data_IF_097839391345
#
_entry.id   IF_097839391345
#
_cell.length_a   1.000
_cell.length_b   1.000
_cell.length_c   1.000
_cell.angle_alpha   90.00
_cell.angle_beta   90.00
_cell.angle_gamma   90.00
#
_symmetry.space_group_name_H-M   'P 1'
#
loop_
_entity.id
_entity.type
_entity.pdbx_description
1 polymer ?
#
# COMPACT_ATOMS: atom_id res chain seq x y z
N UNK A 1 -10.14 64.95 -53.64
CA UNK A 1 -11.58 64.52 -53.76
C UNK A 1 -11.87 63.47 -52.84
N UNK A 2 -12.66 63.56 -51.72
CA UNK A 2 -13.12 62.62 -50.80
C UNK A 2 -13.29 61.11 -51.00
N UNK A 3 -12.65 60.50 -50.04
CA UNK A 3 -13.69 59.70 -49.33
C UNK A 3 -13.64 57.89 -49.19
N UNK A 4 -13.95 57.54 -48.73
CA UNK A 4 -14.31 56.18 -48.14
C UNK A 4 -13.53 54.52 -48.24
N UNK A 5 -13.27 54.10 -47.09
CA UNK A 5 -13.65 53.14 -45.99
C UNK A 5 -14.19 51.89 -46.66
N UNK A 6 -13.14 50.94 -46.29
CA UNK A 6 -13.66 49.75 -46.02
C UNK A 6 -12.44 48.78 -45.28
N UNK A 7 -11.67 48.59 -43.62
CA UNK A 7 -12.49 48.16 -42.92
C UNK A 7 -12.65 46.70 -43.15
N UNK A 8 -11.61 45.83 -42.08
CA UNK A 8 -11.35 44.39 -41.90
C UNK A 8 -10.64 43.31 -42.98
N UNK A 9 -9.33 42.48 -42.53
CA UNK A 9 -9.31 41.67 -41.17
C UNK A 9 -8.11 41.23 -41.07
N UNK A 10 -7.75 41.97 -39.71
CA UNK A 10 -6.68 40.84 -38.70
C UNK A 10 -6.41 39.39 -38.89
N UNK A 11 -5.74 39.08 -39.31
CA UNK A 11 -4.87 37.70 -38.94
C UNK A 11 -2.67 37.75 -38.98
N UNK A 12 -2.93 37.85 -37.88
CA UNK A 12 -1.66 37.49 -37.02
C UNK A 12 -1.40 35.85 -36.75
N UNK A 13 -0.64 35.52 -37.55
CA UNK A 13 -0.24 34.01 -37.23
C UNK A 13 0.51 34.08 -36.39
N UNK A 14 0.51 33.85 -34.91
CA UNK A 14 1.34 33.47 -34.29
C UNK A 14 1.39 32.31 -33.80
N UNK A 15 2.75 31.47 -34.60
CA UNK A 15 2.86 29.75 -34.45
C UNK A 15 3.16 29.99 -32.51
N UNK A 16 2.16 28.94 -32.22
CA UNK A 16 2.36 29.09 -30.56
C UNK A 16 3.58 27.74 -30.66
N UNK A 17 4.53 27.37 -30.19
CA UNK A 17 5.03 26.35 -30.10
C UNK A 17 4.74 25.82 -28.39
N UNK A 18 3.54 25.38 -28.68
CA UNK A 18 2.75 24.20 -27.65
C UNK A 18 4.23 23.21 -27.29
N UNK A 19 4.79 23.63 -26.27
CA UNK A 19 5.85 22.27 -25.49
C UNK A 19 4.84 21.85 -25.02
N UNK A 20 4.68 20.17 -25.60
CA UNK A 20 4.53 19.14 -25.11
C UNK A 20 5.36 19.06 -24.10
N UNK A 21 4.51 19.64 -22.85
CA UNK A 21 5.49 18.49 -21.21
C UNK A 21 4.36 17.79 -20.84
N UNK A 22 5.18 16.59 -21.52
CA UNK A 22 5.09 15.08 -20.82
C UNK A 22 4.72 15.19 -18.81
N UNK A 23 3.25 14.90 -19.03
CA UNK A 23 2.94 15.11 -17.73
C UNK A 23 3.54 13.91 -16.81
N UNK A 24 5.06 13.26 -17.42
CA UNK A 24 5.94 12.81 -16.77
C UNK A 24 6.46 14.11 -15.66
N UNK A 25 5.56 13.63 -14.36
CA UNK A 25 6.52 13.97 -12.89
C UNK A 25 7.35 12.87 -12.75
N UNK A 26 8.95 13.30 -13.59
CA UNK A 26 9.78 12.33 -13.13
C UNK A 26 10.45 12.14 -12.19
N UNK A 27 10.19 11.33 -10.75
CA UNK A 27 11.00 11.08 -10.45
C UNK A 27 12.00 11.89 -9.92
N UNK A 28 11.89 13.24 -9.16
CA UNK A 28 13.77 13.61 -8.56
C UNK A 28 14.80 13.03 -8.84
N UNK A 29 15.93 13.39 -9.60
CA UNK A 29 17.23 12.04 -9.53
C UNK A 29 17.35 11.35 -8.23
N UNK A 30 17.06 12.16 -7.17
CA UNK A 30 17.28 11.26 -5.67
C UNK A 30 15.90 10.52 -5.46
N UNK A 31 15.33 10.26 -6.40
CA UNK A 31 13.91 9.15 -5.86
C UNK A 31 13.18 8.60 -7.49
N UNK A 32 14.38 8.06 -7.96
CA UNK A 32 14.44 6.52 -8.99
C UNK A 32 14.67 5.72 -8.18
N UNK A 33 14.12 4.68 -8.35
CA UNK A 33 14.30 3.47 -8.17
C UNK A 33 15.78 2.57 -8.15
N UNK A 34 15.70 2.14 -6.87
CA UNK A 34 16.67 1.13 -6.87
C UNK A 34 16.62 -0.13 -5.94
N UNK A 35 16.80 -1.17 -6.35
CA UNK A 35 16.67 -2.75 -5.74
C UNK A 35 17.60 -2.43 -4.39
N UNK A 36 16.94 -2.92 -3.62
CA UNK A 36 17.94 -3.39 -2.10
C UNK A 36 18.98 -4.27 -2.18
N UNK A 37 19.84 -3.75 -1.79
CA UNK A 37 21.31 -4.18 -1.79
C UNK A 37 21.69 -4.87 -0.84
N UNK A 38 23.10 -5.52 -0.67
CA UNK A 38 23.48 -6.73 0.47
C UNK A 38 23.10 -5.77 1.96
N UNK A 39 22.77 -6.13 2.58
CA UNK A 39 22.27 -5.72 3.70
C UNK A 39 21.29 -4.72 4.38
N UNK A 40 20.12 -4.24 3.08
CA UNK A 40 19.15 -3.67 3.18
C UNK A 40 18.28 -4.64 3.82
N UNK A 41 17.21 -3.92 4.70
CA UNK A 41 16.35 -4.62 4.77
C UNK A 41 14.67 -4.03 4.36
N UNK A 42 13.60 -5.30 4.13
CA UNK A 42 12.53 -4.41 3.96
C UNK A 42 11.23 -4.89 4.83
N UNK A 43 10.40 -4.97 4.49
CA UNK A 43 8.93 -4.76 5.74
C UNK A 43 7.84 -5.86 4.98
N UNK A 44 7.31 -6.51 5.80
CA UNK A 44 6.00 -6.88 5.03
C UNK A 44 4.90 -6.26 4.66
N UNK A 45 5.21 -4.92 4.44
CA UNK A 45 4.16 -4.07 3.97
C UNK A 45 4.79 -3.10 2.86
N UNK A 46 4.38 -3.17 1.22
CA UNK A 46 4.88 -3.05 -0.27
C UNK A 46 4.99 -1.75 -0.05
N UNK A 47 4.26 -0.92 0.50
CA UNK A 47 4.41 0.76 0.28
C UNK A 47 5.56 1.08 0.90
N UNK A 48 5.66 0.55 2.41
CA UNK A 48 6.97 1.19 2.84
C UNK A 48 8.41 0.27 2.41
N UNK A 49 8.38 -0.44 1.31
CA UNK A 49 9.41 -1.16 0.44
C UNK A 49 9.38 -0.18 -0.66
N UNK A 50 8.63 0.14 -1.13
CA UNK A 50 8.56 1.14 -2.37
C UNK A 50 9.15 2.19 -2.12
N UNK A 51 8.70 3.03 -0.78
CA UNK A 51 9.60 4.54 -0.42
C UNK A 51 10.92 4.51 -0.21
N UNK A 52 11.48 3.00 0.32
CA UNK A 52 12.62 2.93 0.71
C UNK A 52 13.71 2.56 -0.43
N UNK A 53 12.69 1.63 -1.81
CA UNK A 53 13.23 1.34 -2.87
C UNK A 53 12.95 3.30 -3.75
N UNK A 54 13.00 3.77 -3.33
CA UNK A 54 12.38 5.00 -3.96
C UNK A 54 13.67 6.16 -2.86
N UNK A 55 14.34 5.93 -2.13
CA UNK A 55 14.87 6.88 -1.22
C UNK A 55 13.86 7.56 -0.42
N UNK A 56 12.60 7.83 -0.53
CA UNK A 56 11.35 8.70 0.37
C UNK A 56 11.51 8.13 2.20
N UNK A 57 12.48 6.92 2.26
CA UNK A 57 12.81 6.61 3.45
C UNK A 57 13.87 5.98 3.21
N UNK A 58 15.03 5.72 4.74
CA UNK A 58 16.37 5.53 4.33
C UNK A 58 16.15 3.49 3.26
N UNK A 59 17.04 4.13 2.18
CA UNK A 59 17.29 2.90 1.24
C UNK A 59 17.89 1.68 2.21
N UNK A 60 18.41 1.86 3.23
CA UNK A 60 18.73 0.38 4.00
C UNK A 60 17.70 0.04 4.86
N UNK A 61 16.46 0.49 4.64
CA UNK A 61 14.97 0.39 5.91
C UNK A 61 15.50 0.38 7.09
N UNK A 62 17.22 0.49 7.63
CA UNK A 62 17.15 0.63 9.02
C UNK A 62 17.03 2.36 9.66
N UNK A 63 16.85 2.10 11.19
CA UNK A 63 16.47 3.39 11.53
C UNK A 63 15.81 4.47 11.10
N UNK A 64 14.71 3.64 10.86
CA UNK A 64 13.15 4.44 10.15
C UNK A 64 12.36 5.19 11.14
N UNK A 65 12.30 6.56 11.39
CA UNK A 65 11.56 6.96 12.26
C UNK A 65 9.96 7.24 12.16
N UNK A 66 9.38 7.92 12.91
CA UNK A 66 7.72 8.30 12.25
C UNK A 66 7.91 9.41 11.83
N UNK A 67 9.08 10.77 12.16
CA UNK A 67 8.94 11.73 10.76
C UNK A 67 9.37 11.39 9.32
N UNK A 68 10.29 9.87 9.30
CA UNK A 68 10.53 9.42 8.01
C UNK A 68 9.57 9.28 7.52
N UNK A 69 8.60 8.06 7.54
CA UNK A 69 7.60 7.61 7.24
C UNK A 69 6.47 8.46 7.04
N UNK A 70 6.55 10.09 7.74
CA UNK A 70 5.37 10.58 7.22
C UNK A 70 5.83 11.76 6.75
N UNK A 71 6.92 11.95 6.34
CA UNK A 71 7.95 12.71 5.06
C UNK A 71 7.54 11.99 3.58
N UNK A 72 8.30 11.37 4.03
CA UNK A 72 8.27 9.63 2.48
C UNK A 72 6.79 9.22 2.40
N UNK A 73 6.63 9.13 3.00
CA UNK A 73 4.91 8.84 2.14
C UNK A 73 4.22 10.23 1.76
N UNK A 74 4.14 11.23 2.62
CA UNK A 74 3.68 12.36 1.99
C UNK A 74 4.02 12.98 0.47
N UNK A 75 5.32 12.58 0.36
CA UNK A 75 6.00 12.99 -0.60
C UNK A 75 5.95 11.95 -1.99
N UNK A 76 5.79 10.44 -1.66
CA UNK A 76 5.87 9.48 -2.52
C UNK A 76 3.98 9.02 -2.96
N UNK A 77 3.64 9.21 -1.73
CA UNK A 77 2.08 8.46 -1.83
C UNK A 77 0.96 9.51 -1.04
N UNK A 78 1.34 10.63 -1.16
CA UNK A 78 0.52 11.56 -0.51
C UNK A 78 -0.89 11.12 0.75
N UNK A 79 0.12 10.35 1.04
CA UNK A 79 -0.62 9.97 2.47
C UNK A 79 -0.76 10.75 3.68
N UNK A 80 -1.05 10.86 4.42
CA UNK A 80 -1.66 11.69 4.90
C UNK A 80 -1.00 11.82 6.45
N UNK A 81 -0.45 12.76 7.61
CA UNK A 81 0.54 12.26 8.70
C UNK A 81 -0.38 11.43 9.90
N UNK A 82 -1.23 11.58 9.94
CA UNK A 82 -2.67 10.67 10.81
C UNK A 82 -1.98 9.24 10.80
N UNK A 83 -2.08 8.48 9.31
CA UNK A 83 -1.92 7.19 8.69
C UNK A 83 -1.13 6.86 9.39
N UNK A 84 0.26 7.39 9.58
CA UNK A 84 1.88 6.97 9.62
C UNK A 84 1.94 7.51 11.27
N UNK A 85 1.41 8.36 11.67
CA UNK A 85 1.33 8.65 13.67
C UNK A 85 0.56 7.17 14.34
N UNK A 86 -0.16 6.92 13.42
CA UNK A 86 -0.61 5.84 14.12
C UNK A 86 0.07 4.03 13.80
N UNK A 87 0.70 4.22 12.39
CA UNK A 87 0.93 2.97 12.42
C UNK A 87 2.69 2.92 12.70
N UNK A 88 3.25 3.88 12.78
CA UNK A 88 4.35 4.19 13.31
C UNK A 88 4.75 4.26 14.57
N UNK A 89 3.90 4.65 15.35
CA UNK A 89 3.92 4.06 16.85
C UNK A 89 3.62 2.79 17.30
N UNK A 90 2.97 1.89 16.56
CA UNK A 90 3.55 0.29 16.26
C UNK A 90 4.17 0.06 15.87
N UNK A 91 5.04 0.40 15.11
CA UNK A 91 5.98 0.33 14.38
C UNK A 91 7.41 -0.04 15.54
N UNK A 92 7.31 0.69 16.76
CA UNK A 92 8.39 1.47 17.64
C UNK A 92 7.94 0.03 18.60
N UNK A 93 6.82 -0.53 18.58
CA UNK A 93 7.07 -1.64 19.76
C UNK A 93 7.22 -2.59 19.06
N UNK A 94 7.60 -2.64 17.53
CA UNK A 94 8.04 -4.54 17.35
C UNK A 94 9.63 -4.03 17.55
N UNK A 95 10.44 -2.74 18.17
CA UNK A 95 11.74 -2.73 17.70
C UNK A 95 12.36 -2.47 18.89
N UNK A 96 13.40 -2.85 19.10
CA UNK A 96 14.61 -2.73 20.34
C UNK A 96 15.09 -1.25 20.31
N UNK A 97 14.44 -0.64 19.33
CA UNK A 97 15.36 1.45 19.48
C UNK A 97 14.11 2.34 20.01
N UNK A 98 14.87 3.17 20.71
CA UNK A 98 13.63 3.94 21.58
C UNK A 98 12.79 4.70 20.20
N UNK A 99 13.09 5.35 19.29
CA UNK A 99 12.56 5.87 17.97
C UNK A 99 12.42 5.88 17.14
N UNK A 100 12.76 4.53 16.68
CA UNK A 100 13.32 3.81 15.20
C UNK A 100 12.77 2.52 15.22
N UNK A 101 12.63 1.88 13.72
CA UNK A 101 12.37 0.60 13.28
C UNK A 101 13.45 0.30 12.38
N UNK A 102 13.78 -0.21 12.30
CA UNK A 102 14.12 -1.81 10.87
C UNK A 102 13.15 -2.02 10.47
N UNK A 103 12.96 -2.02 8.40
CA UNK A 103 11.79 -2.52 7.92
C UNK A 103 11.26 -4.35 8.56
N UNK A 104 12.64 -4.66 8.79
CA UNK A 104 11.88 -6.11 9.24
C UNK A 104 11.88 -6.14 10.43
N UNK A 105 12.00 -5.21 11.48
CA UNK A 105 11.17 -5.08 13.10
C UNK A 105 9.89 -5.70 12.81
N UNK A 106 9.71 -4.76 11.30
CA UNK A 106 7.37 -5.26 11.09
C UNK A 106 6.92 -6.30 11.29
N UNK A 107 7.75 -7.06 10.71
CA UNK A 107 7.30 -8.81 10.65
C UNK A 107 7.09 -9.40 12.01
N UNK A 108 7.24 -8.74 12.99
CA UNK A 108 7.03 -9.38 14.32
C UNK A 108 5.05 -9.70 14.30
N UNK A 109 4.43 -10.78 14.56
CA UNK A 109 3.15 -11.03 14.40
C UNK A 109 2.74 -10.17 15.41
N UNK A 110 1.11 -10.53 15.51
CA UNK A 110 0.53 -9.91 16.45
C UNK A 110 0.54 -8.00 16.82
N UNK A 111 1.52 -7.30 16.30
CA UNK A 111 1.96 -6.42 16.53
C UNK A 111 1.31 -5.48 15.00
N UNK A 112 1.37 -5.71 14.11
CA UNK A 112 1.28 -5.57 12.77
C UNK A 112 1.10 -6.44 11.67
N UNK A 113 2.10 -7.57 11.63
CA UNK A 113 2.00 -8.47 11.03
C UNK A 113 1.16 -9.47 11.35
N UNK A 114 0.27 -9.97 10.36
CA UNK A 114 -0.95 -10.64 10.57
C UNK A 114 -1.15 -11.93 9.85
N UNK A 115 -1.54 -13.08 10.41
CA UNK A 115 -1.89 -14.50 8.92
C UNK A 115 -2.82 -13.55 8.30
N UNK A 116 -2.52 -14.51 6.65
CA UNK A 116 -3.93 -14.52 5.67
C UNK A 116 -3.76 -13.04 4.97
N UNK A 117 -2.21 -12.52 5.03
CA UNK A 117 -1.75 -11.61 3.93
C UNK A 117 -1.97 -11.91 2.61
N UNK A 118 -2.69 -10.88 2.12
CA UNK A 118 -2.82 -10.78 0.40
C UNK A 118 -1.65 -11.25 -0.47
N UNK A 119 0.02 -10.89 -0.01
CA UNK A 119 0.81 -11.29 -0.82
C UNK A 119 1.91 -12.32 -0.01
N UNK A 120 2.04 -12.45 1.43
CA UNK A 120 3.24 -13.22 2.35
C UNK A 120 2.36 -14.22 2.61
N UNK A 121 2.83 -15.46 3.17
CA UNK A 121 2.28 -16.85 3.75
C UNK A 121 1.96 -16.25 4.78
N UNK A 122 1.43 -17.00 5.77
CA UNK A 122 0.87 -17.29 7.09
C UNK A 122 2.85 -17.68 7.65
N UNK A 123 2.90 -16.79 8.86
CA UNK A 123 4.25 -17.50 9.32
C UNK A 123 3.89 -18.83 9.26
N UNK A 124 3.03 -19.52 10.24
CA UNK A 124 2.92 -20.72 10.11
C UNK A 124 3.82 -21.58 8.77
N UNK A 125 3.38 -21.54 7.52
CA UNK A 125 4.07 -21.82 6.39
C UNK A 125 5.71 -21.59 6.11
N UNK A 126 6.05 -20.24 7.10
CA UNK A 126 7.48 -19.89 6.86
C UNK A 126 8.28 -19.54 8.04
N UNK A 127 8.73 -20.89 8.47
CA UNK A 127 9.59 -20.60 9.94
C UNK A 127 10.70 -20.16 9.91
N UNK A 128 11.34 -19.91 10.89
CA UNK A 128 12.14 -18.37 11.01
C UNK A 128 11.65 -17.13 10.09
N UNK A 129 10.84 -16.20 10.42
CA UNK A 129 10.27 -15.40 10.11
C UNK A 129 10.36 -14.87 8.61
N UNK A 130 10.52 -16.16 7.81
CA UNK A 130 10.73 -16.09 6.23
C UNK A 130 9.41 -15.50 5.45
N UNK A 131 8.50 -15.40 6.11
CA UNK A 131 7.50 -15.20 5.39
C UNK A 131 7.39 -13.50 5.09
N UNK A 132 8.61 -12.55 5.23
CA UNK A 132 8.53 -10.91 4.99
C UNK A 132 8.58 -11.16 3.21
N UNK A 133 9.57 -11.89 2.48
CA UNK A 133 9.63 -11.87 1.13
C UNK A 133 8.18 -11.81 0.23
N UNK A 134 7.77 -11.14 -0.77
CA UNK A 134 6.50 -11.14 -1.77
C UNK A 134 6.72 -12.82 -2.10
N UNK A 135 5.29 -12.90 -2.25
CA UNK A 135 5.25 -14.73 -2.48
C UNK A 135 4.12 -14.49 -3.69
N UNK A 136 4.45 -15.16 -4.74
CA UNK A 136 3.97 -14.95 -6.18
C UNK A 136 2.75 -15.93 -6.13
N UNK A 137 2.54 -17.22 -5.67
CA UNK A 137 1.64 -18.44 -5.30
C UNK A 137 0.87 -17.81 -4.40
N UNK A 138 0.66 -17.22 -3.29
CA UNK A 138 0.32 -16.61 -2.50
C UNK A 138 -0.73 -15.23 -3.20
N UNK A 139 0.21 -14.56 -3.83
CA UNK A 139 -0.21 -13.19 -4.66
C UNK A 139 -1.40 -13.53 -5.79
N UNK A 140 -1.31 -15.08 -6.12
CA UNK A 140 -2.35 -15.74 -7.60
C UNK A 140 -3.82 -15.63 -7.13
N UNK A 141 -4.12 -15.64 -5.62
CA UNK A 141 -5.57 -15.57 -5.11
C UNK A 141 -5.98 -14.09 -5.18
N UNK A 142 -4.97 -12.99 -5.59
CA UNK A 142 -5.52 -11.61 -5.89
C UNK A 142 -5.46 -11.35 -7.52
N UNK A 143 -4.07 -12.05 -7.95
CA UNK A 143 -4.24 -11.79 -9.99
C UNK A 143 -5.20 -12.67 -9.97
N UNK A 144 -5.33 -13.81 -10.22
CA UNK A 144 -7.11 -13.99 -10.51
C UNK A 144 -8.38 -13.29 -10.03
N UNK A 145 -8.07 -12.55 -9.12
CA UNK A 145 -9.58 -11.89 -8.47
C UNK A 145 -9.99 -11.27 -9.96
N UNK A 146 -11.38 -10.85 -9.73
CA UNK A 146 -12.52 -10.50 -10.86
C UNK A 146 -11.89 -10.36 -11.94
N UNK A 147 -12.35 -11.92 -12.14
CA UNK A 147 -12.44 -12.29 -13.90
C UNK A 147 -12.74 -11.67 -14.85
N UNK A 148 -12.84 -11.56 -16.24
CA UNK A 148 -12.97 -10.46 -16.67
C UNK A 148 -13.29 -9.18 -16.73
N UNK A 149 -12.63 -8.61 -16.26
CA UNK A 149 -12.18 -7.09 -16.00
C UNK A 149 -10.87 -6.64 -15.73
N UNK A 150 -10.42 -5.38 -16.04
CA UNK A 150 -9.01 -5.17 -15.83
C UNK A 150 -8.69 -4.39 -14.60
N UNK A 151 -9.34 -4.56 -13.84
CA UNK A 151 -9.43 -3.59 -12.30
C UNK A 151 -9.68 -4.62 -11.22
N UNK A 152 -8.72 -4.32 -10.08
CA UNK A 152 -9.30 -4.62 -8.52
C UNK A 152 -10.42 -3.57 -7.96
N UNK A 153 -11.84 -4.00 -7.26
CA UNK A 153 -12.17 -3.34 -6.33
C UNK A 153 -12.88 -3.74 -4.91
N UNK A 154 -13.79 -2.77 -4.20
CA UNK A 154 -13.94 -3.54 -2.52
C UNK A 154 -14.57 -5.02 -3.25
N UNK A 155 -15.28 -5.58 -4.03
CA UNK A 155 -15.87 -6.80 -4.06
C UNK A 155 -14.59 -7.63 -4.80
N UNK A 156 -13.87 -7.76 -5.34
CA UNK A 156 -12.61 -8.43 -5.83
C UNK A 156 -11.44 -8.95 -4.29
N UNK A 157 -11.71 -7.46 -3.36
CA UNK A 157 -10.55 -7.45 -2.38
C UNK A 157 -11.20 -8.36 -1.38
N UNK A 158 -12.82 -8.02 -1.02
CA UNK A 158 -13.52 -9.07 0.17
C UNK A 158 -13.48 -10.62 -0.83
N UNK A 159 -13.62 -10.74 -1.74
CA UNK A 159 -13.11 -12.49 -2.40
C UNK A 159 -11.76 -12.84 -2.05
N UNK A 160 -11.22 -11.75 -2.29
CA UNK A 160 -9.32 -12.97 -1.66
C UNK A 160 -9.36 -13.00 -0.55
N UNK A 161 -10.40 -11.78 0.24
CA UNK A 161 -9.84 -11.97 1.73
C UNK A 161 -10.06 -13.12 2.72
N UNK A 162 -11.58 -13.65 1.65
CA UNK A 162 -12.35 -14.44 2.07
C UNK A 162 -11.24 -16.15 1.24
N UNK A 163 -10.90 -15.89 0.36
CA UNK A 163 -10.29 -17.25 -0.17
C UNK A 163 -8.92 -17.44 1.01
N UNK A 164 -8.01 -16.31 1.06
CA UNK A 164 -6.83 -16.06 1.56
C UNK A 164 -7.68 -16.92 3.52
N UNK A 165 -8.65 -16.45 3.76
CA UNK A 165 -8.86 -17.23 5.17
C UNK A 165 -9.47 -18.41 5.21
N UNK A 166 -10.21 -18.76 4.29
CA UNK A 166 -10.29 -20.22 4.23
C UNK A 166 -9.36 -21.08 3.61
N UNK A 167 -8.57 -20.97 2.98
CA UNK A 167 -7.04 -21.61 2.90
C UNK A 167 -6.25 -21.50 3.95
N UNK A 168 -6.40 -20.39 5.31
CA UNK A 168 -5.51 -20.85 6.41
C UNK A 168 -6.09 -21.44 7.51
N UNK A 169 -7.69 -21.55 7.06
CA UNK A 169 -8.82 -22.41 8.33
C UNK A 169 -8.29 -23.98 8.04
N UNK A 170 -8.09 -23.85 6.94
CA UNK A 170 -7.84 -25.52 6.00
C UNK A 170 -6.47 -25.66 5.80
N UNK A 171 -5.73 -25.34 6.18
CA UNK A 171 -4.15 -25.27 6.27
C UNK A 171 -3.31 -24.48 7.63
N UNK A 172 -3.57 -23.85 8.31
CA UNK A 172 -2.96 -23.20 9.43
C UNK A 172 -3.78 -23.75 10.92
N UNK A 173 -3.02 -24.33 11.62
CA UNK A 173 -3.82 -25.17 12.91
C UNK A 173 -3.46 -24.04 13.67
N UNK A 174 -2.45 -23.03 13.73
CA UNK A 174 -1.88 -21.68 14.69
C UNK A 174 -2.28 -20.57 13.96
N UNK A 175 -3.72 -20.65 13.45
CA UNK A 175 -4.44 -19.00 12.38
C UNK A 175 -4.83 -18.40 13.67
N UNK A 176 -4.58 -17.17 13.27
CA UNK A 176 -5.01 -16.20 14.74
C UNK A 176 -5.61 -15.54 13.43
N UNK A 177 -7.51 -15.20 13.83
CA UNK A 177 -8.34 -14.70 13.04
C UNK A 177 -8.65 -14.11 14.12
N UNK A 178 -9.01 -12.62 14.25
CA UNK A 178 -9.96 -11.70 14.68
C UNK A 178 -10.71 -10.17 14.07
N UNK A 179 -11.21 -9.55 14.64
CA UNK A 179 -11.75 -8.20 14.31
C UNK A 179 -10.43 -7.55 13.97
N UNK A 180 -9.79 -7.23 14.58
CA UNK A 180 -8.17 -6.84 14.58
C UNK A 180 -7.62 -7.08 13.54
N UNK A 181 -7.80 -8.43 13.34
CA UNK A 181 -6.41 -8.64 12.15
C UNK A 181 -7.58 -8.73 10.86
N UNK A 182 -8.96 -9.01 10.65
CA UNK A 182 -9.97 -8.23 9.78
C UNK A 182 -10.14 -6.73 9.69
N UNK A 183 -9.56 -6.06 10.64
CA UNK A 183 -9.43 -4.30 10.30
C UNK A 183 -8.52 -4.41 9.45
N UNK A 184 -7.23 -4.99 9.74
CA UNK A 184 -5.82 -4.58 9.47
C UNK A 184 -6.13 -5.02 7.68
N UNK A 185 -6.35 -6.12 7.39
CA UNK A 185 -6.14 -6.85 6.20
C UNK A 185 -7.53 -5.91 5.55
N UNK A 186 -7.74 -5.57 5.72
CA UNK A 186 -9.36 -4.71 5.03
C UNK A 186 -8.72 -3.61 4.73
N UNK A 187 -8.10 -2.78 5.51
CA UNK A 187 -7.34 -1.36 5.89
C UNK A 187 -6.24 -1.44 4.37
N UNK A 188 -5.52 -2.71 4.85
CA UNK A 188 -4.70 -2.62 3.53
C UNK A 188 -4.75 -2.83 2.04
N UNK A 189 -6.08 -3.84 2.00
CA UNK A 189 -6.95 -3.65 0.97
C UNK A 189 -7.41 -2.01 0.41
N UNK A 190 -7.72 -1.52 0.93
CA UNK A 190 -8.29 -0.12 0.84
C UNK A 190 -7.33 0.60 0.34
N UNK A 191 -6.18 0.48 1.29
CA UNK A 191 -5.05 1.83 0.84
C UNK A 191 -4.13 1.06 -0.81
N UNK A 192 -4.64 0.12 -0.97
CA UNK A 192 -4.23 -0.57 -2.54
C UNK A 192 -4.53 0.38 -3.55
N UNK A 193 -6.86 0.05 -3.08
CA UNK A 193 -7.25 0.66 -3.91
C UNK A 193 -7.10 2.35 -4.07
N UNK A 194 -6.84 2.54 -2.97
CA UNK A 194 -6.91 4.42 -2.61
C UNK A 194 -5.25 4.58 -3.12
N UNK A 195 -4.32 4.45 -3.36
CA UNK A 195 -3.18 4.76 -3.33
C UNK A 195 -2.94 4.47 -5.21
N UNK A 196 -3.12 3.89 -5.53
CA UNK A 196 -3.28 2.58 -6.83
C UNK A 196 -4.07 2.92 -7.68
N UNK A 197 -4.88 3.98 -7.19
CA UNK A 197 -6.72 4.12 -8.31
C UNK A 197 -7.04 4.87 -7.22
N UNK A 198 -8.57 5.10 -7.31
CA UNK A 198 -9.50 6.08 -6.54
C UNK A 198 -10.26 6.32 -5.21
N UNK A 199 -10.13 6.21 -3.99
CA UNK A 199 -10.22 6.35 -3.11
C UNK A 199 -11.89 6.17 -3.01
N UNK A 200 -12.52 7.29 -3.85
CA UNK A 200 -13.58 7.19 -3.89
C UNK A 200 -14.59 6.29 -4.49
N UNK A 201 -14.22 5.61 -5.76
CA UNK A 201 -14.82 4.97 -6.44
C UNK A 201 -14.11 3.14 -6.03
N UNK A 202 -13.36 3.28 -5.05
CA UNK A 202 -12.01 2.15 -4.67
C UNK A 202 -11.94 0.97 -6.15
N UNK A 203 -11.71 1.71 -6.87
CA UNK A 203 -11.28 1.14 -8.08
C UNK A 203 -9.76 1.32 -8.45
N UNK A 204 -8.87 0.34 -8.61
CA UNK A 204 -7.48 0.28 -9.01
C UNK A 204 -6.89 -0.01 -10.21
N UNK A 205 -6.54 -0.01 -10.98
CA UNK A 205 -5.83 -0.89 -12.48
C UNK A 205 -5.31 -2.35 -11.99
N UNK A 206 -5.37 -2.91 -12.42
CA UNK A 206 -5.09 -4.86 -12.25
C UNK A 206 -3.24 -4.43 -12.82
N UNK A 207 -2.75 -3.55 -13.50
CA UNK A 207 -1.52 -3.36 -13.93
C UNK A 207 -0.66 -2.69 -13.06
N UNK A 208 -1.74 -1.86 -12.45
CA UNK A 208 -0.62 -0.83 -11.91
C UNK A 208 -0.60 -1.52 -9.97
N UNK A 209 -1.23 -2.23 -9.51
CA UNK A 209 -1.31 -2.87 -8.43
C UNK A 209 -0.32 -4.01 -9.11
N UNK A 210 -0.59 -4.83 -9.66
CA UNK A 210 0.45 -6.02 -10.30
C UNK A 210 1.90 -5.36 -10.03
N UNK A 211 2.27 -4.41 -10.67
CA UNK A 211 3.80 -3.95 -10.90
C UNK A 211 4.10 -3.78 -9.18
N UNK A 212 3.56 -2.70 -8.62
CA UNK A 212 3.50 -1.79 -7.30
C UNK A 212 4.06 -3.62 -6.21
N UNK A 213 2.56 -4.27 -6.09
CA UNK A 213 3.09 -5.67 -5.72
C UNK A 213 4.44 -6.63 -5.59
N UNK A 214 4.50 -6.89 -7.12
CA UNK A 214 5.82 -7.80 -7.74
C UNK A 214 6.86 -7.16 -7.42
N UNK A 215 7.07 -5.62 -7.68
CA UNK A 215 8.55 -4.89 -8.26
C UNK A 215 8.32 -4.19 -6.71
N UNK A 216 8.21 -3.67 -6.32
CA UNK A 216 8.15 -2.44 -4.60
C UNK A 216 8.78 -1.79 -5.30
N UNK A 217 8.14 -1.33 -6.74
CA UNK A 217 8.62 -0.33 -7.42
C UNK A 217 7.30 0.64 -8.09
N UNK A 218 6.94 2.18 -7.59
CA UNK A 218 6.03 3.14 -8.08
C UNK A 218 6.31 2.77 -9.93
N UNK A 219 4.88 2.32 -10.37
CA UNK A 219 4.54 1.65 -11.33
C UNK A 219 4.79 3.26 -12.46
N UNK A 220 4.85 2.60 -14.37
CA UNK A 220 5.29 3.65 -14.93
C UNK A 220 3.85 4.46 -15.37
N UNK A 221 4.25 5.54 -15.08
CA UNK A 221 2.81 6.43 -15.39
C UNK A 221 1.92 6.56 -14.61
N UNK A 222 1.88 6.13 -13.54
CA UNK A 222 1.10 5.76 -12.21
C UNK A 222 1.47 7.22 -11.86
N UNK A 223 0.16 8.28 -11.52
CA UNK A 223 0.40 9.33 -10.56
C UNK A 223 -0.11 9.03 -9.09
N UNK A 224 0.62 10.00 -8.25
CA UNK A 224 0.23 9.77 -7.08
C UNK A 224 -0.79 11.17 -6.90
N UNK A 225 -1.91 10.13 -6.08
CA UNK A 225 -3.03 10.77 -5.67
C UNK A 225 -2.88 12.46 -5.10
N UNK A 226 -4.44 13.39 -6.04
CA UNK A 226 -4.41 14.17 -5.99
C UNK A 226 -5.22 15.13 -4.42
N UNK A 227 -6.12 13.94 -4.32
CA UNK A 227 -6.73 13.49 -2.51
C UNK A 227 -5.45 13.09 -1.58
N UNK A 228 -5.35 13.80 -0.10
CA UNK A 228 -4.73 12.79 0.54
C UNK A 228 -5.38 12.20 0.91
N UNK A 229 -4.65 10.90 1.25
CA UNK A 229 -4.95 9.76 1.83
C UNK A 229 -4.88 9.05 3.06
N UNK A 230 -5.56 9.66 3.90
CA UNK A 230 -5.49 9.48 5.39
C UNK A 230 -6.80 8.43 5.65
N UNK A 231 -6.84 8.09 7.24
CA UNK A 231 -7.83 7.15 7.96
C UNK A 231 -9.03 7.53 7.47
N UNK A 232 -9.66 8.59 7.99
CA UNK A 232 -10.83 8.79 7.10
C UNK A 232 -11.17 8.70 5.67
N UNK A 233 -10.23 8.84 4.98
CA UNK A 233 -10.13 8.68 3.55
C UNK A 233 -10.53 7.10 3.23
N UNK A 234 -9.89 6.27 3.58
CA UNK A 234 -10.10 4.90 3.59
C UNK A 234 -10.88 3.55 4.19
N UNK A 235 -11.36 4.71 5.74
CA UNK A 235 -12.35 3.79 6.35
C UNK A 235 -13.77 3.51 5.82
N UNK A 236 -13.95 4.20 4.93
CA UNK A 236 -15.41 4.06 3.54
C UNK A 236 -14.86 2.90 3.32
N UNK A 237 -13.74 2.34 2.49
CA UNK A 237 -13.77 1.63 1.72
C UNK A 237 -13.11 0.05 2.23
N UNK A 238 -12.82 0.37 3.69
CA UNK A 238 -12.27 -0.85 4.52
C UNK A 238 -13.24 -1.51 5.24
N UNK A 239 -14.29 -0.63 5.44
CA UNK A 239 -15.83 -1.21 6.16
C UNK A 239 -16.57 -1.81 5.09
N UNK A 240 -16.57 -1.59 3.82
CA UNK A 240 -17.53 -1.86 2.41
C UNK A 240 -16.86 -2.91 2.40
N UNK A 241 -15.07 -3.34 2.25
CA UNK A 241 -14.21 -4.56 1.95
C UNK A 241 -15.10 -5.94 3.22
N UNK A 242 -15.12 -4.77 4.45
CA UNK A 242 -15.19 -6.05 5.77
C UNK A 242 -16.66 -6.59 5.29
N UNK A 243 -17.44 -5.75 5.29
CA UNK A 243 -18.93 -6.59 4.99
C UNK A 243 -19.03 -7.27 4.06
N UNK A 244 -18.53 -7.22 2.98
CA UNK A 244 -18.33 -8.08 1.87
C UNK A 244 -17.59 -9.31 1.79
N UNK A 245 -16.74 -9.37 3.06
CA UNK A 245 -15.49 -10.26 2.86
C UNK A 245 -16.32 -11.98 3.51
N UNK A 246 -17.27 -11.81 3.67
CA UNK A 246 -18.07 -13.30 4.35
C UNK A 246 -17.73 -13.88 5.63
N UNK A 247 -16.41 -12.53 6.32
CA UNK A 247 -16.26 -12.76 7.64
C UNK A 247 -16.80 -13.83 8.82
N UNK A 248 -16.10 -15.28 8.92
CA UNK A 248 -17.03 -16.32 9.87
C UNK A 248 -17.26 -15.83 11.31
N UNK A 249 -16.30 -15.00 11.60
CA UNK A 249 -16.08 -14.23 13.36
C UNK A 249 -14.54 -14.53 14.11
N UNK A 250 -14.64 -14.75 15.08
CA UNK A 250 -13.12 -15.05 15.35
C UNK A 250 -13.06 -16.37 15.73
N UNK A 251 -11.96 -16.61 15.82
CA UNK A 251 -11.08 -18.07 16.43
C UNK A 251 -10.90 -18.02 17.62
N UNK A 252 -9.91 -19.35 17.72
CA UNK A 252 -9.43 -19.26 19.15
C UNK A 252 -7.64 -19.06 19.04
N UNK A 253 -7.46 -18.55 18.07
CA UNK A 253 -5.77 -18.69 17.91
C UNK A 253 -5.42 -17.35 18.59
N UNK A 254 -3.90 -17.83 18.87
CA UNK A 254 -3.30 -16.43 19.93
C UNK A 254 -1.48 -16.18 19.64
N UNK A 255 -1.36 -15.32 19.19
CA UNK A 255 0.37 -15.00 18.83
C UNK A 255 0.84 -15.28 20.05
N UNK A 256 1.85 -16.63 20.08
CA UNK A 256 2.65 -16.93 20.92
C UNK A 256 3.76 -16.03 20.89
N UNK A 257 3.93 -15.08 22.45
CA UNK A 257 4.80 -14.39 22.73
C UNK A 257 4.64 -12.86 22.06
N UNK A 258 3.81 -12.61 21.32
CA UNK A 258 3.06 -11.04 20.92
C UNK A 258 2.91 -10.71 22.71
N UNK A 259 3.28 -9.72 22.88
CA UNK A 259 3.03 -8.85 24.22
C UNK A 259 1.91 -8.55 24.02
N UNK A 260 0.80 -9.11 25.21
CA UNK A 260 -0.69 -8.62 25.68
C UNK A 260 -0.83 -6.96 25.52
N UNK A 261 0.13 -6.15 25.85
CA UNK A 261 0.42 -4.44 25.33
C UNK A 261 0.16 -4.19 24.11
N UNK A 262 0.58 -5.12 23.36
CA UNK A 262 0.70 -4.85 21.54
C UNK A 262 -0.15 -5.15 21.28
N UNK A 263 -1.42 -6.33 21.17
CA UNK A 263 -2.49 -6.28 20.92
C UNK A 263 -3.63 -5.58 20.82
N UNK A 264 -3.99 -4.68 20.04
CA UNK A 264 -4.66 -3.56 19.24
C UNK A 264 -5.82 -3.73 21.38
N UNK A 265 -5.73 -2.46 21.71
CA UNK A 265 -6.95 -2.34 23.20
C UNK A 265 -6.91 -0.93 22.71
N UNK A 266 -7.85 -0.58 21.64
CA UNK A 266 -8.64 0.48 21.16
C UNK A 266 -9.48 -0.32 20.12
#
# INVERSE_FOLDING_TARGET
MFGLIRLFSFFLILEGIVAMVSPYQNQTESHHFQAPGEGDVRSPCPFLNVLANHGYVPRSGKNVTIPDIVKGGREGFNVGPNFFRLTGKKGLLTSPNLDSFNLDDLNLRGCIEMDTSLTRPDAFFAPNNTNLPFNETVYQTMASSNPGVDYYNVTSQAQVQDARLNHSIANNPELVNDATSLFARSAASALILSILGDPKTGIAQKSVVDTLMREERMPDGWKRPEDVIDVDTIQPLTQAIMDASNWPGPNNGTYPGAQQLVIFSG
#
